data_IF_237749647818
#
_entry.id   IF_237749647818
#
_cell.length_a   1.000
_cell.length_b   1.000
_cell.length_c   1.000
_cell.angle_alpha   90.00
_cell.angle_beta   90.00
_cell.angle_gamma   90.00
#
_symmetry.space_group_name_H-M   'P 1'
#
loop_
_entity.id
_entity.type
_entity.pdbx_description
1 polymer ?
#
# COMPACT_ATOMS: atom_id res chain seq x y z
N UNK A 1 -74.54 48.60 19.11
CA UNK A 1 -73.41 49.63 18.83
C UNK A 1 -72.13 49.54 18.14
N UNK A 2 -72.14 50.19 16.82
CA UNK A 2 -71.23 51.33 16.26
C UNK A 2 -70.03 50.94 17.02
N UNK A 3 -68.82 50.68 15.75
CA UNK A 3 -68.03 50.82 14.58
C UNK A 3 -67.37 50.77 14.13
N UNK A 4 -67.21 50.67 12.73
CA UNK A 4 -66.06 51.15 11.60
C UNK A 4 -64.69 50.78 11.43
N UNK A 5 -64.95 49.68 10.87
CA UNK A 5 -63.90 49.87 9.39
C UNK A 5 -62.32 51.14 9.32
N UNK A 6 -61.13 50.31 9.36
CA UNK A 6 -60.88 50.91 8.14
C UNK A 6 -59.71 50.15 7.55
N UNK A 7 -59.37 50.09 6.16
CA UNK A 7 -58.72 49.10 5.57
C UNK A 7 -57.16 49.78 5.16
N UNK A 8 -56.04 49.14 5.41
CA UNK A 8 -55.18 49.53 5.04
C UNK A 8 -54.52 48.58 4.33
N UNK A 9 -54.13 48.71 2.94
CA UNK A 9 -53.48 47.78 1.79
C UNK A 9 -51.87 47.74 2.40
N UNK A 10 -51.66 47.09 2.73
CA UNK A 10 -49.86 46.93 2.87
C UNK A 10 -49.69 46.06 1.56
N UNK A 11 -48.28 46.55 0.64
CA UNK A 11 -47.84 46.21 -0.45
C UNK A 11 -46.87 45.23 0.21
N UNK A 12 -46.80 44.18 0.09
CA UNK A 12 -45.89 42.90 0.29
C UNK A 12 -45.35 42.98 -1.18
N UNK A 13 -43.70 43.57 -0.59
CA UNK A 13 -42.89 43.61 -1.20
C UNK A 13 -41.75 41.97 -1.52
N UNK A 14 -42.00 40.83 -2.54
CA UNK A 14 -41.51 39.97 -2.64
C UNK A 14 -39.96 40.04 -2.20
N UNK A 15 -39.25 40.21 -2.14
CA UNK A 15 -37.94 40.03 -1.47
C UNK A 15 -37.24 38.13 -2.14
N UNK A 16 -37.26 38.30 -3.47
CA UNK A 16 -36.51 37.01 -3.86
C UNK A 16 -35.10 36.94 -3.37
N UNK A 17 -35.03 36.02 -1.83
CA UNK A 17 -33.58 35.25 -1.62
C UNK A 17 -33.29 34.77 -2.56
N UNK A 18 -32.38 35.06 -3.69
CA UNK A 18 -31.51 33.63 -4.47
C UNK A 18 -30.58 33.22 -3.43
N UNK A 19 -30.63 32.53 -2.87
CA UNK A 19 -30.10 31.16 -2.17
C UNK A 19 -29.09 31.14 -3.19
N UNK A 20 -27.54 31.17 -3.22
CA UNK A 20 -26.63 30.96 -4.46
C UNK A 20 -26.07 29.62 -3.18
N UNK A 21 -26.66 27.95 -3.54
CA UNK A 21 -25.87 27.36 -3.01
C UNK A 21 -24.69 27.11 -3.91
N UNK A 22 -23.89 27.37 -2.87
CA UNK A 22 -21.71 27.27 -3.19
C UNK A 22 -22.02 25.84 -2.97
N UNK A 23 -22.00 25.07 -3.96
CA UNK A 23 -21.38 23.93 -3.94
C UNK A 23 -20.35 23.87 -3.67
N UNK A 24 -19.74 22.94 -2.32
CA UNK A 24 -18.61 22.96 -2.14
C UNK A 24 -18.08 21.60 -3.04
N UNK A 25 -17.77 21.80 -4.33
CA UNK A 25 -17.60 20.82 -5.14
C UNK A 25 -15.64 20.77 -4.51
N UNK A 26 -15.32 20.00 -4.13
CA UNK A 26 -13.93 19.87 -4.24
C UNK A 26 -13.52 20.40 -5.11
N UNK A 27 -12.54 20.97 -5.76
CA UNK A 27 -11.89 21.49 -6.79
C UNK A 27 -11.07 20.33 -7.06
N UNK A 28 -11.39 19.34 -8.07
CA UNK A 28 -10.20 18.63 -8.23
C UNK A 28 -9.23 18.63 -9.00
N UNK A 29 -9.27 20.05 -9.63
CA UNK A 29 -7.58 20.83 -10.09
C UNK A 29 -6.81 21.01 -8.94
N UNK A 30 -5.81 20.34 -9.01
CA UNK A 30 -4.33 20.59 -7.80
C UNK A 30 -4.25 22.16 -8.39
N UNK A 31 -3.25 22.48 -6.72
CA UNK A 31 -2.99 23.71 -6.62
C UNK A 31 -1.78 23.63 -6.98
N UNK A 32 -1.11 24.92 -6.95
CA UNK A 32 0.51 25.53 -8.12
C UNK A 32 0.32 25.94 -6.08
N UNK A 33 1.76 25.93 -6.21
CA UNK A 33 2.69 26.89 -5.39
C UNK A 33 3.26 28.63 -5.49
N UNK A 34 4.00 28.86 -4.98
CA UNK A 34 4.64 30.09 -5.09
C UNK A 34 5.80 30.01 -6.09
N UNK A 35 6.07 28.94 -6.50
CA UNK A 35 7.22 28.39 -7.15
C UNK A 35 6.78 27.74 -8.04
N UNK A 36 5.83 27.74 -8.40
CA UNK A 36 5.21 27.44 -9.91
C UNK A 36 4.63 25.64 -9.74
N UNK A 37 5.05 25.45 -9.02
CA UNK A 37 4.97 23.42 -9.04
C UNK A 37 3.16 23.40 -8.05
N UNK A 38 3.32 22.10 -9.11
CA UNK A 38 1.77 21.32 -8.87
C UNK A 38 1.81 21.12 -7.55
N UNK A 39 1.24 21.05 -6.21
CA UNK A 39 1.48 20.67 -5.01
C UNK A 39 0.54 19.01 -4.97
N UNK A 40 0.52 18.03 -4.60
CA UNK A 40 0.43 16.92 -4.40
C UNK A 40 0.16 16.55 -2.92
N UNK A 41 -0.77 16.36 -2.08
CA UNK A 41 -0.84 15.46 -1.10
C UNK A 41 -1.22 13.79 -1.62
N UNK A 42 0.29 12.95 -0.63
CA UNK A 42 0.40 11.58 -1.07
C UNK A 42 0.31 10.83 -0.01
N UNK A 43 -0.95 10.15 0.26
CA UNK A 43 -0.96 9.09 1.09
C UNK A 43 0.47 8.16 0.93
N UNK A 44 0.84 8.11 2.06
CA UNK A 44 1.84 6.90 2.14
C UNK A 44 1.75 6.72 4.01
N UNK A 45 2.84 5.31 3.54
CA UNK A 45 3.12 4.64 5.11
C UNK A 45 4.33 5.07 5.65
N UNK A 46 4.06 4.94 7.34
CA UNK A 46 5.34 5.09 7.61
C UNK A 46 6.31 4.74 7.80
N UNK A 47 8.17 4.84 7.78
CA UNK A 47 9.16 4.01 7.90
C UNK A 47 9.01 2.61 8.03
N UNK A 48 8.52 2.52 6.38
CA UNK A 48 9.11 0.50 5.59
C UNK A 48 9.07 1.03 4.63
N UNK A 49 9.22 -0.55 3.58
CA UNK A 49 10.18 -0.68 2.85
C UNK A 49 9.33 -0.54 1.28
N UNK A 50 8.16 -0.61 1.70
CA UNK A 50 7.14 -0.98 0.93
C UNK A 50 6.95 0.66 0.13
N UNK A 51 7.29 1.69 0.50
CA UNK A 51 7.22 2.66 -0.39
C UNK A 51 8.79 3.27 -0.69
N UNK A 52 9.52 3.08 -0.64
CA UNK A 52 11.02 2.87 -0.82
C UNK A 52 11.31 3.61 -2.46
N UNK A 53 10.22 3.26 -3.36
CA UNK A 53 10.77 4.56 -4.61
C UNK A 53 9.90 5.41 -4.28
N UNK A 54 9.30 5.76 -3.74
CA UNK A 54 8.58 7.01 -3.55
C UNK A 54 9.55 8.35 -2.55
N UNK A 55 10.44 7.40 -1.08
CA UNK A 55 11.16 8.22 -0.54
C UNK A 55 12.16 8.46 -1.33
N UNK A 56 12.62 7.40 -2.24
CA UNK A 56 13.90 7.65 -3.65
C UNK A 56 13.33 9.27 -4.59
N UNK A 57 12.04 8.87 -4.65
CA UNK A 57 12.00 9.99 -5.46
C UNK A 57 11.71 11.82 -5.11
N UNK A 58 11.34 11.59 -3.76
CA UNK A 58 11.96 12.83 -3.06
C UNK A 58 13.25 13.21 -3.16
N UNK A 59 14.11 11.99 -2.25
CA UNK A 59 15.45 12.36 -1.86
C UNK A 59 15.91 12.76 -3.35
N UNK A 60 15.86 12.46 -4.54
CA UNK A 60 16.41 12.43 -5.65
C UNK A 60 15.50 13.71 -6.47
N UNK A 61 15.32 14.36 -5.95
CA UNK A 61 14.10 15.97 -6.92
C UNK A 61 13.06 15.15 -7.74
N UNK A 62 13.05 13.95 -8.07
CA UNK A 62 12.69 13.42 -9.45
C UNK A 62 10.79 13.82 -9.49
N UNK A 63 9.97 14.41 -8.69
CA UNK A 63 8.89 14.69 -8.40
C UNK A 63 9.11 16.48 -8.94
N UNK A 64 10.22 17.09 -8.56
CA UNK A 64 10.63 18.50 -8.61
C UNK A 64 10.52 18.64 -9.89
N UNK A 65 11.61 17.64 -10.71
CA UNK A 65 12.10 17.78 -12.60
C UNK A 65 10.56 17.85 -13.20
N UNK A 66 9.34 16.56 -12.41
CA UNK A 66 8.38 16.58 -13.25
C UNK A 66 7.12 17.82 -13.15
N UNK A 67 7.74 19.01 -12.29
CA UNK A 67 7.00 20.08 -11.87
C UNK A 67 6.34 19.84 -10.61
N UNK A 68 6.37 18.98 -9.96
CA UNK A 68 5.38 18.80 -8.70
C UNK A 68 6.00 18.77 -7.41
N UNK A 69 5.53 19.19 -6.14
CA UNK A 69 5.89 19.06 -5.05
C UNK A 69 4.61 18.45 -3.77
N UNK A 70 5.56 17.32 -3.31
CA UNK A 70 4.39 16.18 -2.76
C UNK A 70 4.05 17.16 -1.06
N UNK A 71 3.41 16.72 -0.79
CA UNK A 71 2.99 17.04 0.91
C UNK A 71 2.33 15.68 1.50
N UNK A 72 3.21 14.63 2.19
CA UNK A 72 2.91 13.76 2.23
C UNK A 72 1.80 13.23 3.70
N UNK A 73 1.18 12.76 3.53
CA UNK A 73 -0.21 11.85 4.26
C UNK A 73 0.68 10.84 4.81
N UNK A 74 1.07 10.73 6.28
CA UNK A 74 1.51 9.41 6.84
C UNK A 74 0.00 8.93 7.33
N UNK A 75 -0.69 7.49 7.47
CA UNK A 75 -1.26 6.77 8.27
C UNK A 75 -1.11 5.96 8.47
N UNK A 76 -0.91 4.76 9.28
CA UNK A 76 -0.69 3.39 9.80
C UNK A 76 -1.67 1.91 9.17
N UNK A 77 -2.36 2.63 7.82
CA UNK A 77 -2.97 1.16 7.74
C UNK A 77 -3.44 1.69 6.23
N UNK A 78 -3.35 0.83 5.02
CA UNK A 78 -4.00 0.93 3.66
C UNK A 78 -5.80 1.32 3.78
N UNK A 79 -6.32 0.72 4.42
CA UNK A 79 -7.81 1.04 4.53
C UNK A 79 -7.82 2.71 5.09
N UNK A 80 -7.01 3.22 6.47
CA UNK A 80 -6.69 4.45 6.44
C UNK A 80 -6.27 5.09 4.82
N UNK A 81 -5.40 5.36 4.51
CA UNK A 81 -5.00 5.68 3.19
C UNK A 81 -6.21 5.87 2.24
N UNK A 82 -6.60 4.58 1.83
CA UNK A 82 -7.68 4.20 0.78
C UNK A 82 -8.81 5.31 1.08
N UNK A 83 -9.23 5.53 2.73
CA UNK A 83 -10.25 7.01 2.96
C UNK A 83 -10.06 8.51 2.72
N UNK A 84 -8.58 8.46 2.61
CA UNK A 84 -8.04 9.53 2.89
C UNK A 84 -7.87 10.14 0.79
N UNK A 85 -8.29 9.11 0.55
CA UNK A 85 -7.72 9.25 -1.28
C UNK A 85 -9.72 9.33 -1.78
N UNK A 86 -10.54 8.18 -1.15
CA UNK A 86 -11.37 8.59 -1.47
C UNK A 86 -12.26 10.07 -0.78
N UNK A 87 -12.15 10.09 -0.11
CA UNK A 87 -12.36 11.70 1.06
C UNK A 87 -11.65 12.73 0.15
N UNK A 88 -10.58 12.90 -1.14
CA UNK A 88 -10.19 13.91 -0.89
C UNK A 88 -9.05 14.78 -0.53
N UNK A 89 -8.68 13.87 0.02
CA UNK A 89 -7.55 14.67 1.37
C UNK A 89 -6.35 14.33 0.72
N UNK A 90 -5.93 13.21 -0.07
CA UNK A 90 -4.89 12.69 -0.84
C UNK A 90 -5.36 12.82 -1.87
N UNK A 91 -4.53 13.08 -2.85
CA UNK A 91 -4.64 12.68 -4.54
C UNK A 91 -3.69 11.58 -5.03
N UNK A 92 -2.76 10.97 -4.56
CA UNK A 92 -2.32 9.77 -4.73
C UNK A 92 -2.17 8.81 -3.56
N UNK A 93 -2.42 7.87 -3.24
CA UNK A 93 -2.11 7.21 -2.10
C UNK A 93 -1.61 5.59 -2.46
N UNK A 94 -0.96 4.96 -1.67
CA UNK A 94 -0.42 3.47 -1.81
C UNK A 94 -1.16 2.34 -1.09
N UNK A 95 -1.73 1.83 -1.22
CA UNK A 95 -2.52 0.94 -1.13
C UNK A 95 -2.41 -0.91 -1.59
N UNK A 96 -2.78 -1.56 -0.37
CA UNK A 96 -2.70 -2.86 -0.65
C UNK A 96 -3.94 -3.60 -1.25
N UNK A 97 -4.00 -4.17 -2.02
CA UNK A 97 -5.07 -5.45 -2.92
C UNK A 97 -6.25 -5.39 -1.92
N UNK A 98 -6.42 -5.94 -0.83
CA UNK A 98 -7.13 -5.91 0.31
C UNK A 98 -8.62 -5.01 0.42
N UNK A 99 -7.97 -3.61 0.34
CA UNK A 99 -8.38 -2.02 0.73
C UNK A 99 -8.93 -1.29 -0.54
N UNK A 100 -7.57 -1.57 -2.00
CA UNK A 100 -7.99 -0.89 -3.08
C UNK A 100 -9.22 -1.29 -3.63
N UNK A 101 -8.81 -3.02 -3.60
CA UNK A 101 -9.56 -3.80 -4.62
C UNK A 101 -10.99 -4.46 -4.45
N UNK A 102 -11.16 -3.78 -3.17
CA UNK A 102 -12.81 -4.13 -2.60
C UNK A 102 -12.88 -2.33 -2.44
N UNK A 103 -12.64 -1.88 -2.49
CA UNK A 103 -12.94 -0.72 -2.67
C UNK A 103 -13.78 -0.07 -4.31
N UNK A 104 -12.33 -0.54 -5.59
CA UNK A 104 -13.02 -0.85 -6.72
C UNK A 104 -14.12 -1.83 -6.99
N UNK A 105 -14.14 -2.82 -5.93
CA UNK A 105 -15.64 -3.67 -6.38
C UNK A 105 -16.73 -3.06 -5.83
N UNK A 106 -16.43 -1.99 -4.86
CA UNK A 106 -17.47 -0.99 -4.12
C UNK A 106 -18.05 0.15 -5.55
N UNK A 107 -17.61 0.12 -6.35
CA UNK A 107 -17.98 1.23 -7.53
C UNK A 107 -16.99 2.35 -6.78
N UNK A 108 -15.97 2.49 -5.90
CA UNK A 108 -15.42 3.65 -5.95
C UNK A 108 -14.26 3.81 -7.21
N UNK A 109 -14.22 4.71 -7.66
CA UNK A 109 -13.74 5.41 -8.87
C UNK A 109 -12.47 5.72 -8.72
N UNK A 110 -11.65 4.75 -8.50
CA UNK A 110 -10.28 4.44 -8.20
C UNK A 110 -9.50 3.90 -9.61
N UNK A 111 -8.14 3.92 -9.80
CA UNK A 111 -7.32 4.01 -11.05
C UNK A 111 -6.10 3.43 -10.37
N UNK A 112 -5.55 1.96 -10.27
CA UNK A 112 -3.92 1.60 -9.81
C UNK A 112 -3.40 2.12 -11.18
N UNK A 113 -1.74 2.89 -10.00
CA UNK A 113 -0.65 3.29 -10.96
C UNK A 113 0.44 3.08 -10.38
N UNK A 114 1.81 2.61 -11.20
CA UNK A 114 2.75 2.20 -11.47
C UNK A 114 3.18 2.82 -9.78
N UNK A 115 4.68 2.44 -9.19
CA UNK A 115 4.84 1.33 -9.34
C UNK A 115 4.41 0.27 -8.43
N UNK A 116 4.02 -1.24 -8.91
CA UNK A 116 3.80 -2.41 -8.46
C UNK A 116 4.73 -3.47 -7.63
N UNK A 117 4.52 -2.87 -6.00
CA UNK A 117 5.03 -3.30 -4.93
C UNK A 117 5.14 -5.08 -5.08
N UNK A 118 5.96 -6.02 -5.25
CA UNK A 118 6.28 -7.42 -5.22
C UNK A 118 5.77 -7.76 -3.72
N UNK A 119 5.32 -8.96 -3.03
CA UNK A 119 5.40 -9.17 -2.07
C UNK A 119 6.54 -10.05 -1.17
N UNK A 120 7.19 -8.98 -0.50
CA UNK A 120 8.25 -8.93 0.27
C UNK A 120 7.78 -9.75 1.81
N UNK A 121 7.09 -11.18 1.74
CA UNK A 121 7.23 -11.54 2.81
C UNK A 121 7.63 -12.85 3.13
N UNK A 122 8.46 -13.24 4.17
CA UNK A 122 8.40 -14.65 4.89
C UNK A 122 7.81 -15.52 5.65
N UNK A 123 7.39 -16.78 5.63
CA UNK A 123 6.94 -17.71 6.77
C UNK A 123 8.22 -18.54 7.18
N UNK A 124 8.45 -18.15 8.42
CA UNK A 124 10.12 -18.30 9.60
C UNK A 124 9.84 -18.85 10.70
N UNK A 125 10.90 -19.72 10.89
CA UNK A 125 10.62 -20.16 12.02
C UNK A 125 11.98 -19.95 12.96
N UNK A 126 12.13 -20.05 13.97
CA UNK A 126 13.43 -19.95 14.98
C UNK A 126 14.26 -21.06 14.40
N UNK A 127 15.45 -20.93 14.15
CA UNK A 127 16.45 -21.11 13.35
C UNK A 127 17.19 -23.07 13.97
N UNK A 128 16.57 -23.03 15.44
CA UNK A 128 16.50 -24.19 16.13
C UNK A 128 15.49 -24.96 16.61
N UNK A 129 14.29 -24.56 15.38
CA UNK A 129 13.13 -25.46 15.71
C UNK A 129 13.18 -26.40 14.82
N UNK A 130 12.69 -27.75 14.92
CA UNK A 130 12.01 -29.10 14.38
C UNK A 130 11.53 -28.58 13.14
N UNK A 131 10.55 -27.78 13.13
CA UNK A 131 10.20 -27.54 11.67
C UNK A 131 10.40 -26.81 10.83
N UNK A 132 10.47 -27.62 9.56
CA UNK A 132 11.63 -27.23 8.31
C UNK A 132 10.51 -27.71 6.68
N UNK A 133 9.22 -28.04 7.09
CA UNK A 133 8.25 -28.10 5.98
C UNK A 133 7.27 -27.23 6.28
N UNK A 134 6.47 -26.44 5.71
CA UNK A 134 5.15 -25.72 6.02
C UNK A 134 3.96 -26.76 6.00
N UNK A 135 4.35 -27.96 5.70
CA UNK A 135 3.51 -29.25 6.36
C UNK A 135 3.47 -29.44 7.68
N UNK A 136 4.43 -29.26 8.44
CA UNK A 136 4.15 -29.33 10.04
C UNK A 136 3.79 -28.90 10.85
N UNK A 137 3.28 -27.27 10.25
CA UNK A 137 2.63 -26.14 10.68
C UNK A 137 0.75 -26.99 10.84
N UNK A 138 0.65 -27.95 10.04
CA UNK A 138 -0.82 -28.32 10.51
C UNK A 138 -0.74 -27.99 12.35
N UNK A 139 -1.81 -27.67 13.12
CA UNK A 139 -2.38 -27.83 14.40
C UNK A 139 -1.59 -26.92 14.91
N UNK A 140 -0.40 -25.97 14.39
CA UNK A 140 0.64 -25.08 15.03
C UNK A 140 -0.28 -23.82 15.00
N UNK A 141 0.85 -22.86 16.12
CA UNK A 141 0.34 -21.16 16.07
C UNK A 141 1.45 -20.48 15.37
N UNK A 142 0.64 -19.54 13.98
CA UNK A 142 1.34 -18.71 13.15
C UNK A 142 1.06 -17.37 13.59
N UNK A 143 2.29 -16.77 13.97
CA UNK A 143 2.17 -14.82 14.35
C UNK A 143 1.90 -14.66 13.19
N UNK A 144 1.18 -13.54 13.20
CA UNK A 144 0.33 -12.97 12.16
C UNK A 144 0.38 -11.38 12.33
N UNK A 145 0.63 -10.27 11.80
CA UNK A 145 0.56 -8.87 12.32
C UNK A 145 -0.59 -8.78 12.90
N UNK A 146 -1.79 -8.56 12.25
CA UNK A 146 -3.12 -8.66 12.84
C UNK A 146 -4.06 -9.50 12.04
N UNK A 147 -4.97 -10.37 12.65
CA UNK A 147 -6.18 -11.23 12.56
C UNK A 147 -6.88 -10.16 11.30
N UNK A 148 -7.09 -10.57 10.13
CA UNK A 148 -7.82 -10.23 8.80
C UNK A 148 -7.25 -9.21 8.05
N UNK A 149 -5.81 -9.29 8.13
CA UNK A 149 -4.95 -8.73 7.06
C UNK A 149 -4.00 -9.24 6.14
N UNK A 150 -3.52 -8.66 5.11
CA UNK A 150 -2.59 -9.49 4.33
C UNK A 150 -1.71 -10.50 5.03
N UNK A 151 -0.82 -10.55 6.13
CA UNK A 151 0.11 -11.41 6.34
C UNK A 151 -0.96 -12.40 7.38
N UNK A 152 -2.25 -12.64 7.47
CA UNK A 152 -3.05 -13.98 7.99
C UNK A 152 -3.62 -14.15 6.39
N UNK A 153 -3.94 -13.72 5.43
CA UNK A 153 -3.80 -14.13 3.80
C UNK A 153 -3.04 -14.66 3.32
N UNK A 154 -1.93 -14.33 3.46
CA UNK A 154 -0.21 -14.79 2.85
C UNK A 154 -0.24 -15.99 3.49
N UNK A 155 -0.40 -16.47 4.77
CA UNK A 155 0.13 -17.53 5.34
C UNK A 155 -1.09 -18.81 5.25
N UNK A 156 -2.20 -18.25 4.96
CA UNK A 156 -3.34 -18.90 4.42
C UNK A 156 -3.11 -19.63 3.21
N UNK A 157 -2.61 -18.63 2.12
CA UNK A 157 -2.37 -19.24 1.00
C UNK A 157 -1.30 -19.98 0.64
N UNK A 158 -0.21 -20.21 2.04
CA UNK A 158 0.85 -20.80 1.89
C UNK A 158 0.59 -22.21 1.98
N UNK A 159 -0.19 -22.53 3.54
CA UNK A 159 -0.64 -23.48 3.85
C UNK A 159 -1.38 -24.57 2.83
N UNK A 160 -2.74 -23.48 2.40
CA UNK A 160 -3.43 -24.39 1.24
C UNK A 160 -2.46 -24.60 -0.29
N UNK A 161 -1.75 -23.85 -0.78
CA UNK A 161 -0.43 -24.10 -1.69
C UNK A 161 0.32 -25.47 -1.20
N UNK A 162 0.29 -25.51 0.02
CA UNK A 162 1.29 -26.97 0.76
C UNK A 162 0.02 -28.50 1.35
N UNK A 163 -0.92 -27.74 0.87
CA UNK A 163 -1.98 -28.96 1.06
C UNK A 163 -2.43 -28.86 2.89
N UNK A 164 -2.04 -28.10 3.35
CA UNK A 164 -2.25 -27.82 4.91
C UNK A 164 -4.05 -27.23 5.15
N UNK A 165 -4.74 -27.54 5.58
CA UNK A 165 -5.81 -26.88 5.91
C UNK A 165 -5.56 -25.32 6.35
N UNK A 166 -5.59 -24.58 5.87
CA UNK A 166 -5.67 -23.13 7.12
C UNK A 166 -6.81 -23.10 8.13
N UNK A 167 -7.96 -23.25 7.78
CA UNK A 167 -8.68 -23.56 9.02
C UNK A 167 -8.09 -24.65 10.18
N UNK A 168 -7.28 -25.38 10.48
CA UNK A 168 -6.41 -26.30 11.19
C UNK A 168 -5.08 -25.57 12.03
N UNK A 169 -5.06 -24.59 11.96
CA UNK A 169 -4.31 -23.51 12.47
C UNK A 169 -4.69 -22.43 13.05
N UNK A 170 -4.00 -22.20 14.04
CA UNK A 170 -4.40 -20.93 15.22
C UNK A 170 -3.44 -20.05 14.29
N UNK A 171 -4.18 -18.58 14.27
CA UNK A 171 -3.76 -17.47 13.96
C UNK A 171 -3.45 -16.31 15.21
N UNK A 172 -2.11 -16.13 15.53
CA UNK A 172 -2.12 -15.46 16.72
C UNK A 172 -1.31 -14.18 16.57
N UNK A 173 -2.20 -12.46 17.04
CA UNK A 173 -1.67 -11.41 16.14
C UNK A 173 -0.55 -11.29 17.08
N UNK A 174 0.20 -10.79 17.14
CA UNK A 174 1.94 -10.62 17.16
C UNK A 174 2.57 -9.06 16.92
N UNK A 175 1.65 -8.42 16.15
CA UNK A 175 2.42 -6.94 15.86
C UNK A 175 3.07 -7.39 14.28
N UNK A 176 3.80 -6.15 13.98
CA UNK A 176 4.50 -5.95 12.46
C UNK A 176 6.19 -5.51 13.48
N UNK A 177 6.91 -6.23 12.63
CA UNK A 177 8.43 -5.54 12.00
C UNK A 177 8.70 -6.14 13.45
N UNK A 178 9.94 -5.70 14.44
CA UNK A 178 10.28 -6.41 15.78
C UNK A 178 9.59 -6.97 16.31
N UNK A 179 8.52 -6.17 16.91
CA UNK A 179 7.17 -6.92 17.66
C UNK A 179 6.67 -7.85 17.63
N UNK A 180 7.75 -8.79 16.87
CA UNK A 180 6.89 -10.23 16.56
C UNK A 180 7.83 -10.65 17.62
N UNK A 181 9.26 -10.66 17.56
CA UNK A 181 9.89 -11.48 18.27
C UNK A 181 9.75 -12.05 19.64
N UNK A 182 9.24 -11.28 20.40
CA UNK A 182 8.89 -11.65 21.95
C UNK A 182 7.95 -13.39 21.83
N UNK A 183 7.05 -12.92 21.01
CA UNK A 183 6.14 -14.37 20.93
C UNK A 183 6.85 -15.49 20.32
N UNK A 184 7.82 -15.41 19.34
CA UNK A 184 8.97 -16.06 19.10
C UNK A 184 10.11 -16.67 19.65
N UNK A 185 10.33 -15.75 20.40
CA UNK A 185 11.54 -16.57 21.91
C UNK A 185 10.54 -17.42 22.88
N UNK A 186 9.72 -17.23 23.29
CA UNK A 186 8.77 -17.31 24.15
C UNK A 186 8.06 -18.59 23.67
N UNK A 187 8.16 -19.24 22.49
CA UNK A 187 7.45 -20.39 21.78
C UNK A 187 5.72 -20.07 21.91
N UNK A 188 5.24 -18.56 22.17
CA UNK A 188 3.96 -18.11 21.86
C UNK A 188 3.47 -18.11 20.44
N UNK A 189 4.15 -18.94 19.66
CA UNK A 189 4.06 -19.20 18.30
C UNK A 189 4.91 -20.13 17.25
N UNK A 190 4.62 -20.87 16.53
CA UNK A 190 5.45 -21.89 16.26
C UNK A 190 6.09 -21.33 14.70
N UNK A 191 5.60 -20.55 14.36
CA UNK A 191 6.06 -19.93 12.91
C UNK A 191 5.44 -18.52 13.23
N UNK A 192 6.07 -17.65 12.07
CA UNK A 192 5.14 -16.35 12.17
C UNK A 192 5.17 -15.65 10.81
N UNK A 193 4.70 -15.11 10.07
CA UNK A 193 4.84 -14.33 8.53
C UNK A 193 5.59 -12.68 8.94
N UNK A 194 6.91 -12.95 8.23
CA UNK A 194 7.40 -11.34 8.38
C UNK A 194 7.76 -10.98 7.23
N UNK A 195 7.78 -9.45 7.24
CA UNK A 195 8.59 -8.83 6.07
C UNK A 195 9.86 -9.16 5.94
N UNK A 196 10.63 -9.22 5.37
CA UNK A 196 12.37 -9.71 4.70
C UNK A 196 13.19 -8.58 5.72
N UNK A 197 12.88 -7.48 6.09
CA UNK A 197 13.17 -6.24 6.19
C UNK A 197 13.24 -6.53 7.72
N UNK A 198 11.94 -7.14 8.65
CA UNK A 198 11.80 -7.22 9.73
C UNK A 198 12.75 -8.76 10.33
N UNK A 199 12.55 -9.61 9.21
CA UNK A 199 13.70 -10.74 9.56
C UNK A 199 15.39 -10.66 10.35
N UNK A 200 15.89 -9.90 8.98
CA UNK A 200 17.01 -9.02 9.11
C UNK A 200 16.89 -8.50 10.32
N UNK A 201 16.05 -7.67 10.92
CA UNK A 201 15.79 -6.79 11.83
C UNK A 201 16.25 -7.70 13.09
N UNK A 202 15.34 -8.98 13.45
CA UNK A 202 15.38 -10.23 14.69
C UNK A 202 16.74 -10.52 14.42
N UNK A 203 17.03 -11.18 13.23
CA UNK A 203 18.40 -11.60 13.51
C UNK A 203 19.64 -10.82 14.07
N UNK A 204 19.74 -9.89 13.80
CA UNK A 204 20.84 -8.53 14.27
C UNK A 204 20.53 -8.35 15.91
N UNK A 205 19.29 -8.82 16.29
CA UNK A 205 19.22 -8.87 18.10
C UNK A 205 19.36 -10.03 18.32
N UNK A 206 19.83 -11.06 17.75
CA UNK A 206 20.13 -12.39 18.48
C UNK A 206 19.80 -13.45 18.27
N UNK A 207 18.00 -13.37 17.62
CA UNK A 207 17.63 -14.17 17.45
C UNK A 207 17.39 -15.40 15.91
N UNK A 208 18.14 -16.10 15.80
CA UNK A 208 18.29 -17.09 14.12
C UNK A 208 16.46 -17.28 14.05
N UNK A 209 16.85 -17.57 12.26
CA UNK A 209 15.35 -17.72 11.55
C UNK A 209 15.93 -17.98 10.90
N UNK A 210 14.95 -19.53 10.55
CA UNK A 210 15.04 -20.12 9.09
C UNK A 210 13.18 -19.95 7.90
N UNK A 211 13.74 -19.20 7.12
CA UNK A 211 12.56 -19.45 6.32
C UNK A 211 11.82 -20.83 5.88
N UNK A 212 10.58 -21.09 5.85
CA UNK A 212 10.01 -22.14 5.38
C UNK A 212 9.75 -21.91 3.98
N UNK A 213 9.32 -20.67 3.87
CA UNK A 213 8.38 -19.67 2.54
C UNK A 213 9.45 -18.73 2.21
N UNK A 214 10.01 -17.96 1.06
CA UNK A 214 10.26 -16.64 1.31
C UNK A 214 9.81 -16.46 -0.46
N UNK A 215 9.12 -15.10 -0.13
CA UNK A 215 8.61 -14.77 -1.82
C UNK A 215 10.01 -14.15 -2.57
N UNK A 216 10.82 -13.81 -2.10
CA UNK A 216 11.86 -13.50 -2.93
C UNK A 216 12.97 -14.29 -3.47
N UNK A 217 12.92 -15.33 -2.98
CA UNK A 217 14.14 -16.44 -3.58
C UNK A 217 13.26 -17.41 -4.05
N UNK A 218 11.55 -17.34 -4.51
CA UNK A 218 10.93 -18.56 -5.76
C UNK A 218 9.91 -19.80 -4.79
N UNK A 219 10.36 -19.17 -3.72
CA UNK A 219 9.71 -20.72 -2.69
C UNK A 219 8.35 -20.58 -2.29
N UNK A 220 7.97 -19.51 -2.26
CA UNK A 220 6.50 -18.99 -1.87
C UNK A 220 5.41 -19.79 -3.26
N UNK A 221 5.82 -20.20 -4.23
CA UNK A 221 5.02 -20.61 -5.76
C UNK A 221 4.40 -19.14 -6.44
N UNK A 222 2.84 -19.58 -6.35
CA UNK A 222 2.27 -18.67 -6.92
C UNK A 222 2.27 -17.26 -6.23
N UNK A 223 1.87 -17.19 -4.62
CA UNK A 223 1.65 -16.09 -4.54
C UNK A 223 3.40 -15.31 -4.24
N UNK A 224 4.46 -15.73 -4.53
CA UNK A 224 5.18 -15.00 -4.43
C UNK A 224 5.51 -14.47 -6.26
N UNK A 225 5.59 -15.44 -7.09
CA UNK A 225 5.36 -15.15 -8.58
C UNK A 225 4.20 -13.79 -8.86
N UNK A 226 2.93 -14.08 -8.94
CA UNK A 226 1.79 -13.10 -9.07
C UNK A 226 1.88 -11.97 -7.82
N UNK A 227 1.77 -12.05 -6.59
CA UNK A 227 1.02 -11.97 -5.81
C UNK A 227 1.69 -9.93 -5.90
N UNK A 228 0.97 -9.36 -5.42
CA UNK A 228 1.20 -7.74 -5.24
C UNK A 228 1.12 -7.53 -3.82
N UNK A 229 1.98 -7.07 -3.15
CA UNK A 229 1.85 -6.21 -1.72
C UNK A 229 1.01 -4.71 -1.81
N UNK A 230 1.78 -4.09 -2.32
CA UNK A 230 1.64 -2.70 -2.91
C UNK A 230 1.10 -1.80 -4.18
N UNK A 231 0.27 -1.15 -4.35
CA UNK A 231 0.45 -0.39 -5.76
C UNK A 231 -0.08 1.06 -5.37
N UNK A 232 0.04 2.07 -6.12
CA UNK A 232 -0.51 3.33 -5.88
C UNK A 232 -1.48 3.46 -6.69
N UNK A 233 -2.22 4.55 -6.00
CA UNK A 233 -3.40 4.93 -6.57
C UNK A 233 -4.10 6.16 -7.00
N UNK A 234 -4.79 6.61 -7.35
CA UNK A 234 -5.48 7.80 -7.88
C UNK A 234 -6.81 7.36 -8.00
N UNK A 235 -7.82 8.71 -8.05
CA UNK A 235 -9.53 8.97 -8.23
C UNK A 235 -9.02 9.03 -9.78
N UNK A 236 -10.29 8.10 -10.14
CA UNK A 236 -10.40 9.08 -11.91
C UNK A 236 -11.01 10.02 -12.30
N UNK A 237 -11.58 10.54 -10.98
CA UNK A 237 -11.89 12.02 -11.11
C UNK A 237 -10.72 13.27 -11.22
N UNK A 238 -9.45 12.57 -10.25
CA UNK A 238 -8.33 13.13 -10.30
C UNK A 238 -7.31 13.05 -11.88
N UNK A 239 -7.11 12.16 -11.52
CA UNK A 239 -7.12 11.61 -13.22
C UNK A 239 -7.26 12.50 -14.67
N UNK A 240 -8.41 12.24 -14.35
CA UNK A 240 -9.58 13.66 -16.06
C UNK A 240 -9.32 15.07 -15.73
N UNK A 241 -8.85 15.17 -14.42
CA UNK A 241 -9.02 16.61 -14.49
C UNK A 241 -7.61 17.15 -14.55
N UNK A 242 -6.65 16.24 -13.80
CA UNK A 242 -5.08 16.75 -13.89
C UNK A 242 -4.02 15.62 -14.23
N UNK A 243 -4.02 15.33 -15.85
CA UNK A 243 -3.74 13.61 -16.52
C UNK A 243 -2.04 13.86 -16.74
N UNK A 244 -2.04 15.54 -16.79
CA UNK A 244 -0.23 15.99 -17.09
C UNK A 244 0.07 15.30 -15.20
N UNK A 245 -0.55 15.75 -14.47
CA UNK A 245 0.07 15.79 -12.50
C UNK A 245 0.10 13.99 -12.73
N UNK A 246 -0.83 13.18 -13.00
CA UNK A 246 -0.76 11.74 -12.71
C UNK A 246 0.04 11.39 -13.37
N UNK A 247 0.72 11.52 -15.15
CA UNK A 247 2.02 11.72 -15.97
C UNK A 247 3.42 11.55 -15.28
N UNK A 248 3.18 12.82 -14.52
CA UNK A 248 4.82 13.41 -13.93
C UNK A 248 4.79 12.40 -12.92
N UNK A 249 3.61 12.37 -12.10
CA UNK A 249 3.77 10.82 -10.35
C UNK A 249 4.39 10.15 -11.38
N UNK A 250 3.80 9.12 -12.28
CA UNK A 250 4.07 7.95 -13.07
C UNK A 250 5.83 8.07 -13.46
N UNK A 251 6.41 9.04 -13.53
CA UNK A 251 7.54 9.44 -14.44
C UNK A 251 8.16 9.42 -13.14
N UNK A 252 8.26 10.66 -12.13
CA UNK A 252 8.95 10.26 -10.59
C UNK A 252 9.19 8.77 -10.59
N UNK A 253 8.41 8.37 -10.28
CA UNK A 253 8.42 6.88 -9.76
C UNK A 253 8.73 5.62 -10.59
N UNK A 254 8.32 5.98 -11.78
CA UNK A 254 9.03 4.90 -12.38
C UNK A 254 10.75 5.10 -12.65
N UNK A 255 11.35 6.71 -12.81
CA UNK A 255 12.50 6.89 -12.60
C UNK A 255 13.52 6.36 -11.12
N UNK A 256 12.10 7.01 -10.05
CA UNK A 256 13.07 5.81 -8.80
C UNK A 256 13.16 4.33 -8.76
N UNK A 257 12.10 3.76 -9.28
CA UNK A 257 12.13 2.89 -9.28
C UNK A 257 13.64 1.86 -10.27
N UNK A 258 13.75 2.43 -11.29
CA UNK A 258 14.80 2.25 -12.24
C UNK A 258 15.97 2.62 -11.13
N UNK A 259 16.20 3.70 -10.78
CA UNK A 259 17.16 3.86 -10.03
C UNK A 259 17.63 3.23 -8.74
N UNK A 260 16.00 2.46 -8.40
CA UNK A 260 16.91 1.53 -6.92
C UNK A 260 17.06 0.01 -7.33
N UNK A 261 16.73 -0.77 -8.68
CA UNK A 261 17.28 -1.37 -9.15
C UNK A 261 18.56 -1.90 -9.72
N UNK A 262 19.18 -0.38 -10.07
CA UNK A 262 20.36 -0.86 -10.58
C UNK A 262 21.55 -0.30 -9.61
N UNK A 263 22.42 -1.30 -9.23
CA UNK A 263 23.22 -1.87 -8.62
C UNK A 263 24.73 -0.41 -8.10
N UNK A 264 24.70 0.10 -9.30
CA UNK A 264 25.62 1.20 -8.83
C UNK A 264 25.12 2.52 -7.82
N UNK A 265 23.87 2.24 -7.17
CA UNK A 265 23.10 3.15 -6.42
C UNK A 265 22.87 2.53 -4.89
N UNK A 266 23.81 1.25 -4.43
CA UNK A 266 23.71 0.41 -3.75
C UNK A 266 24.08 1.32 -2.29
N UNK A 267 25.01 1.77 -2.50
CA UNK A 267 25.78 2.77 -1.40
C UNK A 267 24.96 3.78 -0.92
N UNK A 268 24.48 4.66 -1.82
CA UNK A 268 23.08 5.65 -1.49
C UNK A 268 21.61 5.26 -1.05
N UNK A 269 21.66 3.74 -2.29
CA UNK A 269 20.37 3.52 -1.47
C UNK A 269 19.99 2.94 0.05
N UNK A 270 21.54 2.12 0.27
CA UNK A 270 21.27 1.66 1.36
C UNK A 270 22.04 3.10 2.68
N UNK A 271 22.29 4.27 2.66
CA UNK A 271 22.27 5.34 3.18
C UNK A 271 20.38 6.04 3.16
N UNK A 272 19.75 6.23 2.20
CA UNK A 272 18.58 6.55 2.36
C UNK A 272 17.41 4.97 3.26
N UNK A 273 18.39 3.92 3.28
CA UNK A 273 17.02 3.08 4.28
C UNK A 273 17.64 2.80 5.65
N UNK A 274 19.10 3.55 5.45
CA UNK A 274 19.38 3.77 7.51
C UNK A 274 19.00 4.67 7.77
N UNK A 275 18.41 6.38 6.73
CA UNK A 275 17.77 6.74 7.61
C UNK A 275 15.98 6.74 8.01
N UNK A 276 15.74 5.99 6.67
CA UNK A 276 14.08 5.59 6.35
C UNK A 276 13.67 4.52 8.01
N UNK A 277 14.55 3.66 8.08
CA UNK A 277 14.11 2.57 8.64
C UNK A 277 14.91 2.62 10.54
N UNK A 278 16.26 3.51 10.73
CA UNK A 278 16.71 4.08 12.12
C UNK A 278 17.49 2.34 11.84
N UNK A 279 18.01 2.02 10.99
CA UNK A 279 18.85 0.83 11.27
C UNK A 279 20.50 1.17 10.88
N UNK A 280 21.60 0.27 11.08
CA UNK A 280 22.63 -0.13 10.64
C UNK A 280 23.40 0.06 9.68
N UNK A 281 23.99 0.27 8.93
CA UNK A 281 24.48 0.23 7.67
C UNK A 281 24.77 -1.17 7.01
N UNK A 282 24.86 -2.13 8.16
CA UNK A 282 24.65 -3.24 7.76
C UNK A 282 23.81 -4.21 7.60
N UNK A 283 22.58 -3.62 8.27
CA UNK A 283 20.99 -3.96 8.34
C UNK A 283 20.73 -3.21 7.27
N UNK A 284 20.68 -2.07 6.64
CA UNK A 284 20.16 -1.39 5.36
C UNK A 284 20.89 -2.30 4.32
N UNK A 285 22.28 -2.74 4.09
CA UNK A 285 22.81 -3.42 3.24
C UNK A 285 22.28 -5.00 2.77
N UNK A 286 21.50 -5.42 4.06
CA UNK A 286 21.19 -6.55 4.01
C UNK A 286 20.07 -7.01 3.35
N UNK A 287 19.15 -5.50 3.63
CA UNK A 287 17.97 -5.09 3.26
C UNK A 287 17.72 -4.66 2.44
N UNK A 288 18.59 -4.25 1.59
CA UNK A 288 18.75 -3.40 0.21
C UNK A 288 18.98 -5.00 -0.98
N UNK A 289 19.70 -5.62 0.15
CA UNK A 289 20.37 -6.74 -1.23
C UNK A 289 18.93 -7.76 -1.47
N UNK A 290 17.63 -7.44 -0.62
CA UNK A 290 16.54 -7.93 -0.67
C UNK A 290 15.16 -7.49 -1.70
N UNK A 291 15.45 -5.97 -1.42
CA UNK A 291 14.34 -5.17 -1.85
C UNK A 291 14.30 -4.59 -2.83
N UNK A 292 15.51 -4.58 -3.59
CA UNK A 292 15.94 -3.93 -4.75
C UNK A 292 15.43 -3.79 -5.84
N UNK A 293 14.92 -5.24 -6.00
CA UNK A 293 14.05 -5.55 -6.66
C UNK A 293 12.50 -5.83 -6.92
N UNK A 294 11.82 -5.06 -6.24
CA UNK A 294 10.33 -5.94 -5.52
C UNK A 294 9.95 -4.86 -6.16
N UNK A 295 9.99 -3.80 -6.90
CA UNK A 295 9.32 -3.12 -7.66
C UNK A 295 9.75 -3.32 -8.91
N UNK A 296 8.31 -3.16 -10.14
CA UNK A 296 7.82 -2.59 -11.25
C UNK A 296 7.09 -1.68 -11.69
N UNK A 297 7.49 -1.31 -12.83
CA UNK A 297 6.74 0.49 -13.16
C UNK A 297 5.37 -0.60 -14.20
N UNK A 298 5.13 -1.78 -14.57
CA UNK A 298 4.54 -2.48 -15.44
C UNK A 298 3.62 -3.31 -14.81
N UNK A 299 2.02 -3.93 -15.10
CA UNK A 299 1.43 -4.58 -14.47
C UNK A 299 1.49 -5.72 -15.75
N UNK A 300 1.04 -7.47 -15.56
CA UNK A 300 0.05 -7.49 -16.66
C UNK A 300 -0.73 -8.14 -15.90
N UNK A 301 -1.65 -8.14 -17.21
CA UNK A 301 -3.13 -8.29 -16.94
C UNK A 301 -3.51 -9.99 -15.93
N UNK A 302 -2.58 -10.79 -16.34
CA UNK A 302 -2.79 -12.20 -15.60
C UNK A 302 -2.43 -11.94 -14.50
N UNK A 303 -1.59 -11.26 -14.02
CA UNK A 303 -0.96 -10.75 -12.64
C UNK A 303 -2.14 -10.25 -11.60
N UNK A 304 -2.56 -9.28 -12.13
CA UNK A 304 -3.92 -7.93 -11.62
C UNK A 304 -5.33 -9.25 -11.59
N UNK A 305 -5.54 -10.07 -12.72
CA UNK A 305 -6.34 -11.12 -12.30
C UNK A 305 -6.32 -12.01 -11.36
N UNK A 306 -4.93 -12.38 -11.07
CA UNK A 306 -4.59 -13.36 -9.83
C UNK A 306 -4.83 -12.86 -8.56
N UNK A 307 -4.12 -11.68 -8.54
CA UNK A 307 -4.63 -10.70 -7.08
C UNK A 307 -6.21 -10.00 -6.99
N UNK A 308 -6.72 -10.03 -7.60
CA UNK A 308 -8.69 -10.00 -7.85
C UNK A 308 -8.72 -11.01 -7.13
N UNK A 309 -8.66 -12.58 -7.68
CA UNK A 309 -9.07 -13.85 -6.99
C UNK A 309 -8.59 -14.12 -5.52
N UNK A 310 -7.38 -13.41 -5.49
CA UNK A 310 -6.56 -13.97 -4.14
C UNK A 310 -7.36 -13.11 -3.16
N UNK A 311 -7.50 -11.51 -3.73
CA UNK A 311 -8.57 -11.23 -2.87
C UNK A 311 -9.96 -10.82 -2.50
N UNK A 312 -10.78 -10.99 -3.66
CA UNK A 312 -12.22 -11.23 -3.75
C UNK A 312 -12.59 -12.30 -4.04
N UNK A 313 -11.74 -13.18 -4.15
CA UNK A 313 -12.04 -14.82 -4.27
C UNK A 313 -12.03 -15.67 -5.50
N UNK A 314 -12.18 -16.95 -5.42
CA UNK A 314 -11.75 -17.08 -6.90
C UNK A 314 -12.51 -17.33 -7.90
N UNK A 315 -12.12 -16.49 -8.76
CA UNK A 315 -13.16 -16.80 -10.67
C UNK A 315 -13.84 -15.25 -10.07
N UNK A 316 -13.38 -14.46 -9.45
CA UNK A 316 -13.80 -13.18 -9.44
C UNK A 316 -13.24 -12.53 -10.33
N UNK A 317 -14.58 -11.07 -10.80
CA UNK A 317 -13.97 -10.54 -11.90
C UNK A 317 -14.21 -9.08 -11.90
N UNK A 318 -14.61 -8.98 -11.28
CA UNK A 318 -15.62 -7.79 -10.24
C UNK A 318 -14.44 -6.41 -10.57
N UNK A 319 -13.25 -6.50 -10.83
CA UNK A 319 -12.47 -5.08 -11.12
C UNK A 319 -11.43 -5.46 -12.37
N UNK A 320 -12.20 -5.20 -13.24
CA UNK A 320 -11.34 -5.56 -14.51
C UNK A 320 -9.94 -4.38 -15.01
N UNK A 321 -8.78 -5.08 -15.75
CA UNK A 321 -7.97 -4.68 -15.50
C UNK A 321 -7.59 -3.61 -16.42
N UNK A 322 -8.30 -3.47 -17.56
CA UNK A 322 -8.84 -2.25 -18.65
C UNK A 322 -9.39 -0.75 -18.03
N UNK A 323 -10.02 -1.16 -16.81
CA UNK A 323 -10.73 -0.27 -16.16
C UNK A 323 -10.21 0.11 -15.26
N UNK A 324 -9.67 -0.66 -14.61
CA UNK A 324 -8.61 -0.10 -13.21
C UNK A 324 -7.15 -0.02 -13.75
N UNK A 325 -6.24 -0.40 -13.93
CA UNK A 325 -5.11 0.11 -14.27
C UNK A 325 -4.48 1.25 -15.24
N UNK A 326 -3.74 1.75 -15.09
CA UNK A 326 -3.55 3.13 -16.12
C UNK A 326 -2.22 2.61 -16.28
N UNK A 327 -2.25 1.77 -18.25
CA UNK A 327 -1.24 1.31 -18.41
C UNK A 327 -0.03 2.28 -19.12
N UNK A 328 -0.65 3.66 -19.09
CA UNK A 328 0.13 5.00 -19.89
C UNK A 328 1.14 4.65 -18.54
N UNK A 329 0.99 5.34 -17.48
CA UNK A 329 1.97 5.09 -16.18
C UNK A 329 3.03 4.75 -16.10
N UNK A 330 4.24 4.66 -17.19
CA UNK A 330 5.39 4.13 -17.52
C UNK A 330 6.69 4.96 -16.83
#
# INVERSE_FOLDING_TARGET
MKTRSRHLAKVVGALALAATLAACGSSSTAAVDSDGLTKLAVGNFSANTLTFPYVIANEQGLFKDEGIVTETVNAKSSAELTATLIGGSTQMAVGTPENVMAAMDQGQGLVAVAPFGKIDMALVVPGDSSITDVKQLAGKQIGVVQRGTFSERFAREILAQNGVDPEGVTYVAVGGGVTMEPALRSGKVDATVAATSSVVLIKSHGLDLKALVNTMDGTAGAVGEYGLQTFWTTTDAFKQANPDVVQGFCRAMAKATNWIADDVNRDAGMRSLEKLLDVSTENAGHIWDQVHTSWSTSIAAEQWQKNIEMTLGAGSTAVPFADHVDTSCK
#
